data_IF_844096284502
#
_entry.id   IF_844096284502
#
_cell.length_a   1.000
_cell.length_b   1.000
_cell.length_c   1.000
_cell.angle_alpha   90.00
_cell.angle_beta   90.00
_cell.angle_gamma   90.00
#
_symmetry.space_group_name_H-M   'P 1'
#
loop_
_entity.id
_entity.type
_entity.pdbx_description
1 polymer ?
#
# COMPACT_ATOMS: atom_id res chain seq x y z
N UNK A 1 19.87 -39.47 -32.11
CA UNK A 1 19.93 -39.13 -31.27
C UNK A 1 19.08 -37.99 -31.22
N UNK A 2 18.17 -37.61 -30.05
CA UNK A 2 16.44 -36.80 -30.50
C UNK A 2 16.88 -35.66 -29.48
N UNK A 3 16.55 -34.90 -29.64
CA UNK A 3 16.66 -33.22 -28.84
C UNK A 3 15.95 -33.52 -27.08
N UNK A 4 16.61 -33.34 -26.50
CA UNK A 4 16.33 -33.90 -24.70
C UNK A 4 14.97 -32.17 -24.39
N UNK A 5 13.76 -32.87 -24.42
CA UNK A 5 12.94 -32.30 -23.84
C UNK A 5 13.53 -31.46 -22.53
N UNK A 6 13.40 -29.83 -22.59
CA UNK A 6 13.55 -29.10 -21.50
C UNK A 6 12.02 -29.22 -20.42
N UNK A 7 11.89 -29.66 -19.41
CA UNK A 7 10.90 -29.62 -18.78
C UNK A 7 10.79 -28.15 -18.69
N UNK A 8 9.89 -27.44 -18.45
CA UNK A 8 9.78 -25.89 -17.94
C UNK A 8 9.41 -26.32 -16.56
N UNK A 9 10.62 -26.13 -16.02
CA UNK A 9 10.59 -25.23 -14.46
C UNK A 9 9.49 -24.46 -14.30
N UNK A 10 9.03 -24.54 -13.29
CA UNK A 10 7.68 -23.60 -12.66
C UNK A 10 9.23 -22.38 -12.22
N UNK A 11 8.90 -21.58 -12.93
CA UNK A 11 9.71 -19.83 -12.41
C UNK A 11 9.11 -19.44 -11.27
N UNK A 12 9.43 -19.44 -10.06
CA UNK A 12 9.16 -18.87 -9.03
C UNK A 12 9.45 -17.31 -9.08
N UNK A 13 7.80 -16.83 -9.73
CA UNK A 13 8.42 -15.21 -9.89
C UNK A 13 8.49 -14.62 -8.51
N UNK A 14 8.48 -15.27 -7.72
CA UNK A 14 8.33 -14.49 -6.60
C UNK A 14 10.05 -14.77 -5.49
N UNK A 15 10.81 -15.14 -6.85
CA UNK A 15 12.36 -15.48 -5.85
C UNK A 15 13.14 -14.28 -7.17
N UNK A 16 13.64 -13.20 -6.88
CA UNK A 16 14.31 -12.43 -7.65
C UNK A 16 15.55 -12.89 -7.90
N UNK A 17 15.83 -12.97 -9.10
CA UNK A 17 16.99 -13.53 -9.71
C UNK A 17 18.28 -13.21 -9.11
N UNK A 18 19.10 -13.80 -8.00
CA UNK A 18 19.98 -13.77 -6.99
C UNK A 18 21.22 -12.51 -7.37
N UNK A 19 21.23 -12.96 -8.61
CA UNK A 19 22.75 -12.21 -9.27
C UNK A 19 22.18 -10.46 -9.37
N UNK A 20 21.05 -10.04 -9.44
CA UNK A 20 20.51 -8.86 -8.88
C UNK A 20 19.42 -8.27 -7.79
N UNK A 21 19.46 -9.24 -7.02
CA UNK A 21 19.01 -8.64 -5.53
C UNK A 21 19.29 -7.60 -5.01
N UNK A 22 18.43 -6.50 -4.90
CA UNK A 22 19.04 -5.42 -4.12
C UNK A 22 18.71 -5.50 -2.71
N UNK A 23 17.96 -6.76 -2.59
CA UNK A 23 17.94 -6.47 -0.72
C UNK A 23 18.22 -7.47 0.03
N UNK A 24 18.50 -6.63 1.26
CA UNK A 24 18.99 -7.64 2.38
C UNK A 24 17.58 -8.13 3.21
N UNK A 25 17.78 -9.61 3.52
CA UNK A 25 16.35 -10.30 4.16
C UNK A 25 17.08 -10.21 5.51
N UNK A 26 16.05 -10.02 6.16
CA UNK A 26 15.85 -9.84 8.04
C UNK A 26 14.80 -10.83 8.50
N UNK A 27 15.02 -11.64 9.34
CA UNK A 27 13.98 -12.37 10.22
C UNK A 27 13.59 -11.35 10.89
N UNK A 28 12.16 -11.81 11.51
CA UNK A 28 11.39 -11.09 12.09
C UNK A 28 12.18 -10.54 13.80
N UNK A 29 13.27 -11.17 14.34
CA UNK A 29 13.64 -11.20 15.41
C UNK A 29 14.91 -10.19 15.22
N UNK A 30 16.06 -10.07 14.25
CA UNK A 30 16.88 -9.09 13.64
C UNK A 30 16.10 -7.91 13.43
N UNK A 31 15.05 -7.78 12.60
CA UNK A 31 14.36 -7.29 12.06
C UNK A 31 13.64 -6.38 13.71
N UNK A 32 13.53 -6.82 14.38
CA UNK A 32 12.55 -6.08 15.61
C UNK A 32 13.81 -5.51 16.84
N UNK A 33 14.99 -6.27 16.66
CA UNK A 33 16.64 -5.62 17.51
C UNK A 33 16.70 -4.22 17.16
N UNK A 34 16.19 -3.92 15.94
CA UNK A 34 16.69 -2.60 15.03
C UNK A 34 15.86 -1.67 15.49
N UNK A 35 14.91 -1.75 16.37
CA UNK A 35 13.98 -0.63 17.29
C UNK A 35 15.07 -0.56 18.36
N UNK A 36 15.99 -1.22 18.78
CA UNK A 36 17.21 -0.22 19.71
C UNK A 36 16.02 -0.01 20.76
N UNK A 37 16.53 1.00 21.91
CA UNK A 37 16.21 1.61 23.27
C UNK A 37 14.47 2.36 22.51
N UNK A 38 14.00 2.16 21.51
CA UNK A 38 12.69 3.07 20.99
C UNK A 38 11.76 2.68 21.97
N UNK A 39 10.85 3.30 22.74
CA UNK A 39 9.45 2.84 23.53
C UNK A 39 8.40 2.90 22.74
N UNK A 40 7.88 1.90 22.90
CA UNK A 40 6.24 2.00 22.11
C UNK A 40 5.29 2.68 22.96
N UNK A 41 4.98 3.66 22.04
CA UNK A 41 4.76 4.74 22.38
C UNK A 41 2.71 4.83 21.65
N UNK A 42 2.59 3.75 21.62
CA UNK A 42 0.59 3.22 21.40
C UNK A 42 0.29 2.53 23.14
N UNK A 43 -1.00 3.49 23.34
CA UNK A 43 -1.19 2.74 24.48
C UNK A 43 -2.20 1.58 24.14
N UNK A 44 -2.50 0.65 24.81
CA UNK A 44 -3.40 -0.43 24.21
C UNK A 44 -5.19 -0.04 23.60
N UNK A 45 -5.41 0.94 24.51
CA UNK A 45 -6.85 1.70 23.91
C UNK A 45 -6.64 2.31 22.51
N UNK A 46 -5.79 3.24 22.74
CA UNK A 46 -5.59 3.70 21.08
C UNK A 46 -5.24 3.02 20.03
N UNK A 47 -4.46 1.74 20.25
CA UNK A 47 -4.20 0.71 19.21
C UNK A 47 -5.72 0.03 18.93
N UNK A 48 -6.41 -0.38 19.85
CA UNK A 48 -7.86 -0.79 19.43
C UNK A 48 -8.79 0.27 18.59
N UNK A 49 -8.10 1.42 18.75
CA UNK A 49 -8.91 2.51 17.75
C UNK A 49 -8.22 2.24 16.29
N UNK A 50 -6.94 1.91 16.18
CA UNK A 50 -6.27 1.93 14.94
C UNK A 50 -6.33 0.79 14.16
N UNK A 51 -6.93 -0.54 15.02
CA UNK A 51 -7.23 -1.79 14.02
C UNK A 51 -8.96 -2.03 13.81
N UNK A 52 -8.98 -2.24 12.53
CA UNK A 52 -10.36 -2.28 11.94
C UNK A 52 -10.66 -3.59 13.22
N UNK A 53 -12.22 -4.10 12.79
CA UNK A 53 -12.93 -5.30 13.65
C UNK A 53 -12.25 -6.81 12.76
N UNK A 54 -11.98 -6.60 12.01
CA UNK A 54 -11.50 -7.79 11.31
C UNK A 54 -9.49 -7.92 10.99
N UNK A 55 -9.19 -6.73 11.57
CA UNK A 55 -7.78 -6.84 11.67
C UNK A 55 -6.88 -7.77 12.71
N UNK A 56 -5.96 -9.01 12.43
CA UNK A 56 -5.32 -9.87 13.52
C UNK A 56 -4.50 -9.63 13.31
N UNK A 57 -3.95 -8.12 13.72
CA UNK A 57 -2.66 -7.22 14.11
C UNK A 57 -2.92 -7.24 15.74
N UNK A 58 -1.66 -7.53 16.11
CA UNK A 58 -1.35 -7.02 17.59
C UNK A 58 -0.26 -6.19 17.99
N UNK A 59 -0.29 -6.20 19.45
CA UNK A 59 0.65 -4.88 19.86
C UNK A 59 1.90 -5.35 19.85
N UNK A 60 2.47 -6.77 20.07
CA UNK A 60 4.02 -7.70 20.16
C UNK A 60 4.01 -7.47 18.31
N UNK A 61 2.66 -7.55 17.30
CA UNK A 61 3.22 -7.20 15.99
C UNK A 61 4.09 -5.76 15.56
N UNK A 62 3.13 -4.82 16.32
CA UNK A 62 3.54 -3.40 16.18
C UNK A 62 4.67 -3.33 16.83
N UNK A 63 5.32 -3.51 18.21
CA UNK A 63 6.23 -3.79 18.87
C UNK A 63 7.58 -4.53 17.85
N UNK A 64 7.51 -5.50 17.31
CA UNK A 64 8.96 -5.62 16.55
C UNK A 64 8.61 -5.87 15.46
N UNK A 65 7.49 -5.14 14.18
CA UNK A 65 7.66 -5.13 12.78
C UNK A 65 7.66 -3.31 12.64
N UNK A 66 6.69 -2.87 13.15
CA UNK A 66 6.17 -1.41 12.85
C UNK A 66 7.18 -0.19 13.58
N UNK A 67 7.18 -0.90 15.28
CA UNK A 67 8.37 0.39 15.51
C UNK A 67 9.76 0.05 14.89
N UNK A 68 10.35 -0.49 14.74
CA UNK A 68 11.36 -0.40 14.06
C UNK A 68 11.96 -0.29 12.39
N UNK A 69 10.09 -0.02 11.75
CA UNK A 69 9.81 0.45 10.87
C UNK A 69 9.76 1.71 10.71
N UNK A 70 8.85 2.17 11.73
CA UNK A 70 8.81 4.03 12.11
C UNK A 70 9.92 4.45 12.48
N UNK A 71 10.85 3.88 13.01
CA UNK A 71 12.23 4.52 13.30
C UNK A 71 13.44 4.60 11.54
N UNK A 72 13.43 3.39 11.45
CA UNK A 72 14.23 3.74 9.68
C UNK A 72 13.31 5.02 8.89
N UNK A 73 11.80 5.00 9.26
CA UNK A 73 11.22 6.45 8.29
C UNK A 73 11.47 7.18 9.01
N UNK A 74 11.53 7.77 10.18
CA UNK A 74 11.92 8.98 11.00
C UNK A 74 13.42 9.51 10.67
N UNK A 75 14.54 8.56 10.60
CA UNK A 75 15.50 8.83 9.99
C UNK A 75 15.91 9.38 8.19
N UNK A 76 14.90 8.79 7.53
CA UNK A 76 14.79 8.77 6.13
C UNK A 76 13.65 10.56 6.14
N UNK A 77 13.11 10.72 6.72
CA UNK A 77 12.18 11.82 6.76
C UNK A 77 13.22 12.79 7.29
N UNK A 78 13.86 13.17 8.37
CA UNK A 78 14.73 13.27 8.78
C UNK A 78 15.74 14.28 7.74
N UNK A 79 16.12 13.14 7.02
CA UNK A 79 17.61 13.69 6.11
C UNK A 79 16.68 14.01 5.20
N UNK A 80 15.95 13.47 4.41
CA UNK A 80 15.32 14.10 3.42
C UNK A 80 14.34 15.82 3.52
N UNK A 81 14.23 15.98 4.99
CA UNK A 81 13.68 17.54 4.97
C UNK A 81 15.09 18.55 5.42
N UNK A 82 16.09 18.13 5.88
CA UNK A 82 17.19 18.81 5.58
C UNK A 82 17.56 19.06 4.75
N UNK A 83 17.47 18.33 3.57
CA UNK A 83 18.02 18.39 1.83
C UNK A 83 17.22 18.94 1.37
N UNK A 84 15.42 19.11 1.54
CA UNK A 84 14.71 20.16 1.18
C UNK A 84 14.52 21.23 1.61
N UNK A 85 15.12 21.18 2.91
CA UNK A 85 15.18 22.93 3.31
C UNK A 85 16.37 23.46 3.00
N UNK A 86 17.96 22.72 2.73
CA UNK A 86 18.91 23.42 2.05
C UNK A 86 18.86 23.94 0.77
N UNK A 87 18.18 22.69 -0.11
CA UNK A 87 17.63 23.37 -1.68
C UNK A 87 16.98 24.06 -1.74
N UNK A 88 16.18 24.46 -0.92
CA UNK A 88 15.07 25.71 -0.66
C UNK A 88 15.79 26.83 -0.66
N UNK A 89 16.44 27.25 0.12
CA UNK A 89 17.67 27.94 0.46
C UNK A 89 18.40 28.30 -0.96
N UNK A 90 19.01 27.42 -0.97
CA UNK A 90 19.77 27.32 -2.52
C UNK A 90 18.88 28.50 -3.52
N UNK A 91 17.32 27.78 -3.77
CA UNK A 91 16.71 28.35 -4.98
C UNK A 91 16.09 29.64 -4.46
N UNK A 92 16.38 29.86 -3.47
CA UNK A 92 15.62 31.46 -2.31
C UNK A 92 14.06 31.17 -2.97
N UNK A 93 13.28 29.82 -2.36
CA UNK A 93 11.97 29.91 -2.20
C UNK A 93 11.41 29.74 -0.79
N UNK A 94 11.02 31.02 -0.43
CA UNK A 94 11.29 30.63 1.14
C UNK A 94 9.42 29.96 1.89
N UNK A 95 8.82 29.76 0.85
CA UNK A 95 7.02 29.85 1.47
C UNK A 95 6.35 28.23 1.00
N UNK A 96 7.24 27.47 0.42
CA UNK A 96 6.81 25.94 0.69
C UNK A 96 7.14 24.69 0.99
N UNK A 97 6.32 24.02 1.58
CA UNK A 97 6.55 23.00 1.73
C UNK A 97 6.75 21.51 1.81
N UNK A 98 7.87 20.92 1.27
CA UNK A 98 7.87 19.70 0.38
C UNK A 98 7.37 18.62 1.62
N UNK A 99 6.44 17.78 1.48
CA UNK A 99 6.15 16.37 2.34
C UNK A 99 6.79 15.45 1.59
N UNK A 100 7.61 14.84 3.06
CA UNK A 100 7.88 13.21 2.11
C UNK A 100 6.66 12.65 2.08
N UNK A 101 6.87 11.17 1.08
CA UNK A 101 5.81 11.16 0.63
C UNK A 101 5.83 9.51 0.88
N UNK A 102 5.25 8.51 1.73
CA UNK A 102 5.47 7.07 1.53
C UNK A 102 4.30 6.57 1.00
N UNK A 103 4.62 5.79 0.12
CA UNK A 103 3.49 4.50 -0.88
C UNK A 103 3.22 3.47 0.55
N UNK A 104 2.60 2.78 0.03
CA UNK A 104 2.08 1.25 0.85
C UNK A 104 1.24 0.68 0.20
N UNK A 105 1.64 -0.28 -0.67
CA UNK A 105 1.14 -1.15 -1.33
C UNK A 105 0.63 -2.61 -0.99
N UNK A 106 0.67 -3.93 -1.80
CA UNK A 106 -0.12 -4.86 -1.26
C UNK A 106 -1.56 -5.28 -1.72
N UNK A 107 -1.91 -6.34 -2.04
CA UNK A 107 -2.77 -7.04 -2.01
C UNK A 107 -4.14 -6.76 -1.23
N UNK A 108 -5.36 -6.63 -2.05
CA UNK A 108 -6.68 -6.83 -1.04
C UNK A 108 -6.68 -7.57 -0.03
N UNK A 109 -7.10 -7.26 1.72
CA UNK A 109 -7.49 -7.85 2.73
C UNK A 109 -6.26 -8.12 3.43
N UNK A 110 -4.59 -7.87 2.56
CA UNK A 110 -3.62 -7.84 2.98
C UNK A 110 -2.74 -7.40 4.37
N UNK A 111 -4.00 -6.04 4.74
CA UNK A 111 -3.80 -4.92 5.89
C UNK A 111 -3.04 -3.66 5.71
N UNK A 112 -3.49 -3.44 4.37
CA UNK A 112 -2.75 -1.76 3.95
C UNK A 112 -2.80 -0.78 4.72
N UNK A 113 -4.38 -0.90 4.82
CA UNK A 113 -4.97 0.50 5.59
C UNK A 113 -4.72 0.46 7.41
N UNK A 114 -4.74 -1.15 7.94
CA UNK A 114 -4.39 -0.87 8.82
C UNK A 114 -2.91 -0.45 9.34
N UNK A 115 -2.03 -1.04 8.60
CA UNK A 115 -0.28 -0.57 8.34
C UNK A 115 -0.32 1.17 8.28
N UNK A 116 -0.95 1.53 7.44
CA UNK A 116 -0.74 3.27 7.02
C UNK A 116 -1.63 3.49 8.71
N UNK A 117 -1.91 3.32 8.81
CA UNK A 117 -3.26 4.02 10.39
C UNK A 117 -1.98 3.93 11.39
N UNK A 118 -1.44 2.76 11.88
CA UNK A 118 -0.28 2.63 12.91
C UNK A 118 0.75 3.30 12.49
N UNK A 119 1.39 3.16 11.19
CA UNK A 119 2.97 3.60 10.88
C UNK A 119 2.30 5.18 11.00
N UNK A 120 0.84 6.29 10.72
CA UNK A 120 0.74 7.15 10.86
C UNK A 120 1.14 7.69 12.45
N UNK A 121 -0.08 6.79 13.25
CA UNK A 121 -0.08 7.23 14.39
C UNK A 121 1.72 7.04 15.37
N UNK A 122 2.29 6.30 14.87
CA UNK A 122 3.81 6.20 15.20
C UNK A 122 4.54 7.21 15.01
N UNK A 123 4.51 7.63 13.53
CA UNK A 123 5.49 9.13 13.07
C UNK A 123 4.79 10.05 13.60
N UNK A 124 3.62 10.52 13.77
CA UNK A 124 3.25 11.43 14.13
C UNK A 124 3.83 11.64 16.28
N UNK A 125 4.50 10.61 16.64
CA UNK A 125 5.12 10.76 17.98
C UNK A 125 6.53 10.82 17.61
N UNK A 126 6.91 10.59 16.77
CA UNK A 126 8.27 10.97 16.47
C UNK A 126 8.54 12.60 16.96
N UNK A 127 9.79 13.00 17.72
CA UNK A 127 10.57 14.19 17.81
C UNK A 127 10.62 14.83 16.22
N UNK A 128 10.16 16.30 15.80
CA UNK A 128 9.73 16.90 16.96
C UNK A 128 8.39 16.90 16.05
N UNK A 129 7.65 15.66 16.22
CA UNK A 129 5.99 15.79 16.05
C UNK A 129 5.33 15.99 14.95
N UNK A 130 6.21 15.38 13.39
CA UNK A 130 5.88 15.87 12.68
C UNK A 130 4.00 15.61 12.38
N UNK A 131 3.25 16.56 10.97
CA UNK A 131 2.31 16.23 10.42
C UNK A 131 2.29 15.29 10.14
N UNK A 132 1.62 14.53 9.64
CA UNK A 132 1.19 13.14 9.31
C UNK A 132 -0.20 12.85 9.22
N UNK A 133 -0.60 12.94 7.31
CA UNK A 133 -1.43 12.60 6.91
C UNK A 133 -1.66 11.45 6.03
N UNK A 134 -2.54 10.50 5.80
CA UNK A 134 -2.82 9.50 5.49
C UNK A 134 -4.06 9.22 4.01
N UNK A 135 -4.01 9.43 2.57
CA UNK A 135 -4.96 9.21 1.83
C UNK A 135 -4.70 7.85 1.28
N UNK A 136 -6.11 7.28 0.82
CA UNK A 136 -6.52 6.45 0.45
C UNK A 136 -6.66 6.15 -1.55
N UNK A 137 -5.76 5.57 -2.01
CA UNK A 137 -6.40 5.62 -3.31
C UNK A 137 -7.72 5.37 -4.25
N UNK A 138 -8.30 4.69 -3.31
CA UNK A 138 -9.35 3.90 -3.66
C UNK A 138 -10.55 5.45 -3.94
N UNK A 139 -10.06 6.24 -3.14
CA UNK A 139 -10.82 7.77 -3.50
C UNK A 139 -10.49 8.56 -4.72
N UNK A 140 -9.65 7.70 -5.81
CA UNK A 140 -9.38 8.30 -6.97
C UNK A 140 -10.12 7.35 -7.77
N UNK A 141 -10.94 6.04 -7.59
CA UNK A 141 -11.65 5.52 -8.45
C UNK A 141 -12.81 6.14 -8.73
N UNK A 142 -12.86 5.73 -10.53
CA UNK A 142 -14.24 6.01 -10.96
C UNK A 142 -15.41 6.40 -10.41
N UNK A 143 -16.33 7.18 -9.75
CA UNK A 143 -17.65 6.85 -9.66
C UNK A 143 -18.33 5.78 -10.21
N UNK A 144 -19.32 4.59 -9.04
CA UNK A 144 -19.86 3.23 -9.33
C UNK A 144 -20.88 3.42 -10.96
N UNK A 145 -21.26 4.79 -11.05
CA UNK A 145 -22.62 5.24 -12.06
C UNK A 145 -21.25 5.15 -13.33
N UNK A 146 -20.21 5.80 -13.33
CA UNK A 146 -19.26 5.73 -14.53
C UNK A 146 -18.59 4.05 -15.07
N UNK A 147 -18.54 3.40 -13.89
CA UNK A 147 -17.85 1.93 -13.86
C UNK A 147 -19.16 1.19 -14.47
N UNK A 148 -20.02 1.54 -14.02
CA UNK A 148 -21.57 0.67 -14.69
C UNK A 148 -21.45 1.26 -16.02
N UNK A 149 -21.60 2.35 -16.80
CA UNK A 149 -21.70 2.38 -18.10
C UNK A 149 -20.74 2.12 -18.55
N UNK A 150 -19.18 1.94 -18.37
CA UNK A 150 -18.34 1.60 -18.55
C UNK A 150 -17.78 0.20 -18.74
N UNK A 151 -18.27 -0.80 -18.13
CA UNK A 151 -18.76 -1.90 -17.71
C UNK A 151 -17.67 -2.27 -17.25
N UNK A 152 -16.82 -1.41 -16.15
CA UNK A 152 -15.39 -1.68 -15.57
C UNK A 152 -16.09 -2.39 -14.34
N UNK A 153 -17.46 -2.68 -13.72
CA UNK A 153 -17.77 -3.07 -12.64
C UNK A 153 -16.87 -4.14 -12.08
N UNK A 154 -16.82 -5.40 -12.56
CA UNK A 154 -15.72 -6.37 -12.23
C UNK A 154 -14.59 -5.89 -12.52
N UNK A 155 -14.37 -4.79 -12.79
CA UNK A 155 -12.89 -4.80 -12.92
C UNK A 155 -12.65 -3.59 -11.67
N UNK A 156 -13.37 -3.74 -10.83
CA UNK A 156 -13.03 -2.37 -9.92
C UNK A 156 -12.03 -2.60 -9.11
N UNK A 157 -10.73 -1.74 -8.87
CA UNK A 157 -9.82 -2.12 -8.02
C UNK A 157 -8.15 -2.29 -9.33
N UNK A 158 -8.73 -2.69 -10.61
CA UNK A 158 -7.97 -2.55 -11.46
C UNK A 158 -7.35 -0.96 -11.84
N UNK A 159 -6.51 -1.14 -12.56
CA UNK A 159 -5.65 0.24 -13.01
C UNK A 159 -7.02 1.28 -13.74
N UNK A 160 -7.43 0.59 -14.79
CA UNK A 160 -8.36 1.08 -15.52
C UNK A 160 -9.89 1.73 -14.82
N UNK A 161 -9.71 1.34 -13.61
CA UNK A 161 -10.87 1.18 -12.91
C UNK A 161 -10.56 3.13 -12.15
N UNK A 162 -9.46 3.45 -12.09
CA UNK A 162 -8.76 4.33 -11.48
C UNK A 162 -8.83 5.97 -12.60
N UNK A 163 -9.39 7.07 -12.04
CA UNK A 163 -8.41 8.61 -12.69
C UNK A 163 -7.32 8.91 -12.35
N UNK A 164 -6.63 8.16 -12.75
CA UNK A 164 -5.33 8.24 -12.71
C UNK A 164 -4.65 9.72 -12.93
N UNK A 165 -5.14 10.39 -13.74
CA UNK A 165 -4.67 11.85 -13.87
C UNK A 165 -5.66 12.83 -13.02
N UNK A 166 -6.39 12.85 -12.19
CA UNK A 166 -6.54 13.05 -10.99
C UNK A 166 -5.82 12.72 -9.72
N UNK A 167 -5.42 11.41 -9.67
CA UNK A 167 -4.34 11.08 -8.26
C UNK A 167 -3.27 11.58 -8.77
N UNK A 168 -2.29 11.52 -10.09
CA UNK A 168 -1.49 12.60 -10.47
C UNK A 168 -1.24 13.78 -10.41
N UNK A 169 -2.55 14.68 -10.14
CA UNK A 169 -2.19 16.08 -10.61
C UNK A 169 -2.30 16.40 -8.54
N UNK A 170 -3.19 15.45 -8.17
CA UNK A 170 -3.18 15.50 -6.62
C UNK A 170 -1.98 15.64 -6.08
N UNK A 171 -0.98 14.33 -6.23
CA UNK A 171 0.35 14.09 -5.63
C UNK A 171 1.30 15.41 -5.90
N UNK A 172 1.01 16.08 -7.57
CA UNK A 172 1.93 17.09 -8.03
C UNK A 172 1.58 18.12 -7.37
N UNK A 173 0.33 18.27 -6.80
CA UNK A 173 -0.35 19.69 -6.06
C UNK A 173 0.59 19.48 -4.87
N UNK A 174 0.91 18.47 -3.82
CA UNK A 174 1.49 18.13 -2.66
C UNK A 174 3.00 18.22 -2.76
N UNK A 175 3.31 18.03 -3.72
CA UNK A 175 5.11 17.80 -4.03
C UNK A 175 5.51 19.40 -4.58
N UNK A 176 4.62 20.37 -5.06
CA UNK A 176 4.55 21.46 -4.98
C UNK A 176 4.25 22.44 -3.96
N UNK A 177 4.07 21.63 -2.70
CA UNK A 177 3.66 22.51 -1.31
C UNK A 177 2.54 23.21 -1.39
N UNK A 178 1.68 22.46 -2.25
CA UNK A 178 0.18 23.83 -2.19
C UNK A 178 -0.65 23.47 -0.65
N UNK A 179 -0.82 24.32 -0.07
CA UNK A 179 -2.19 24.68 0.30
C UNK A 179 -3.51 23.92 0.23
N UNK A 180 -4.73 23.61 1.18
CA UNK A 180 -5.65 22.62 1.21
C UNK A 180 -5.92 22.08 0.04
N UNK A 181 -5.01 20.83 -0.41
CA UNK A 181 -5.28 20.29 -1.21
C UNK A 181 -5.99 19.11 -0.98
N UNK A 182 -7.20 18.62 -1.87
CA UNK A 182 -8.68 17.71 -1.71
C UNK A 182 -8.31 16.61 -2.39
N UNK A 183 -8.24 15.49 -1.56
CA UNK A 183 -8.54 14.50 -2.22
C UNK A 183 -10.02 13.90 -1.64
N UNK A 184 -10.58 13.23 -2.76
CA UNK A 184 -11.88 12.96 -2.76
C UNK A 184 -12.18 11.54 -1.19
N UNK A 185 -13.33 11.58 -1.18
CA UNK A 185 -13.34 10.44 0.03
C UNK A 185 -14.32 8.98 -0.74
N UNK A 186 -13.60 7.88 -0.22
CA UNK A 186 -14.53 6.45 -0.56
C UNK A 186 -15.20 6.14 0.58
N UNK A 187 -16.30 5.65 0.31
CA UNK A 187 -17.21 4.38 1.59
C UNK A 187 -17.11 3.02 1.39
N UNK A 188 -16.33 2.17 1.64
CA UNK A 188 -16.68 1.23 1.70
C UNK A 188 -18.22 0.44 2.03
N UNK A 189 -19.13 1.25 2.66
CA UNK A 189 -20.47 0.92 2.89
C UNK A 189 -21.30 1.05 1.64
N UNK A 190 -21.33 2.33 0.92
CA UNK A 190 -21.67 2.35 -0.29
C UNK A 190 -21.19 2.18 -1.35
N UNK A 191 -19.59 1.81 -1.36
CA UNK A 191 -18.77 0.97 -2.46
C UNK A 191 -18.58 2.21 -3.62
N UNK A 192 -18.48 3.17 -3.03
CA UNK A 192 -18.16 4.30 -4.10
C UNK A 192 -18.20 5.42 -3.20
N UNK A 193 -17.84 6.63 -4.58
CA UNK A 193 -17.19 7.69 -4.18
C UNK A 193 -18.18 8.66 -3.35
N UNK A 194 -17.98 9.37 -2.21
CA UNK A 194 -18.83 10.30 -1.72
C UNK A 194 -18.77 11.52 -2.05
N UNK A 195 -20.23 11.65 -3.19
CA UNK A 195 -20.49 13.18 -3.73
C UNK A 195 -19.75 13.98 -2.64
N UNK A 196 -19.62 15.12 -3.08
CA UNK A 196 -19.26 16.32 -2.50
C UNK A 196 -18.22 16.46 -1.39
N UNK A 197 -17.91 14.90 -1.06
CA UNK A 197 -16.88 15.09 0.47
C UNK A 197 -15.45 14.63 -0.23
N UNK A 198 -14.79 15.28 0.38
CA UNK A 198 -12.85 15.69 0.67
C UNK A 198 -12.93 15.70 1.21
N UNK A 199 -11.23 15.13 1.82
CA UNK A 199 -10.50 14.99 2.94
C UNK A 199 -9.59 16.06 2.32
N UNK A 200 -9.09 17.09 2.88
CA UNK A 200 -8.36 18.43 3.22
C UNK A 200 -7.13 17.66 3.24
N UNK A 201 -5.72 18.11 2.69
CA UNK A 201 -4.12 17.83 3.36
C UNK A 201 -3.69 19.08 2.85
N UNK A 202 -3.75 19.24 3.83
CA UNK A 202 -3.05 20.98 4.07
C UNK A 202 -1.47 21.06 4.48
N UNK A 203 -0.18 20.85 4.00
CA UNK A 203 0.96 21.08 3.91
C UNK A 203 1.61 19.77 4.95
N UNK A 204 1.00 18.11 5.13
CA UNK A 204 2.19 17.65 6.00
C UNK A 204 3.27 17.37 6.11
N UNK A 205 4.30 16.95 6.65
CA UNK A 205 5.78 16.64 7.09
C UNK A 205 5.84 15.14 6.37
N UNK A 206 4.77 14.54 6.40
CA UNK A 206 4.65 13.18 6.01
C UNK A 206 3.41 12.58 5.60
N UNK A 207 3.04 12.41 4.28
CA UNK A 207 2.07 11.68 3.59
C UNK A 207 2.31 10.42 3.07
N UNK A 208 1.52 9.76 3.59
CA UNK A 208 0.92 8.31 3.92
C UNK A 208 0.25 8.13 2.55
N UNK A 209 0.59 7.22 1.20
CA UNK A 209 -0.67 6.72 0.36
C UNK A 209 -1.12 5.90 -0.01
N UNK A 210 -1.95 5.35 0.59
CA UNK A 210 -1.63 3.26 0.38
C UNK A 210 -2.87 3.27 -0.75
N UNK A 211 -2.76 2.19 -1.41
CA UNK A 211 -3.21 1.52 -2.42
C UNK A 211 -3.19 0.52 -2.66
N UNK A 212 -3.41 -0.98 -3.50
CA UNK A 212 -3.26 -1.67 -4.47
C UNK A 212 -2.50 -1.50 -5.57
N UNK A 213 -2.59 -0.34 -6.17
CA UNK A 213 -2.16 0.08 -7.13
C UNK A 213 -0.84 1.33 -7.20
N UNK A 214 -0.27 1.57 -6.50
CA UNK A 214 0.61 2.82 -6.32
C UNK A 214 1.70 2.46 -6.34
N UNK A 215 2.43 1.16 -6.96
CA UNK A 215 3.90 1.49 -7.26
C UNK A 215 3.41 0.72 -8.81
N UNK A 216 1.77 0.88 -10.02
CA UNK A 216 1.82 0.37 -10.90
C UNK A 216 2.60 1.30 -12.20
N UNK A 217 3.16 0.74 -12.81
CA UNK A 217 4.02 1.25 -13.92
C UNK A 217 3.02 1.45 -15.02
N UNK A 218 3.69 2.48 -15.76
CA UNK A 218 2.59 3.29 -16.93
C UNK A 218 3.28 2.45 -18.52
N UNK A 219 2.72 1.79 -19.43
CA UNK A 219 3.49 1.75 -20.48
C UNK A 219 4.15 2.38 -21.05
N UNK A 220 5.07 2.29 -21.71
CA UNK A 220 6.26 3.19 -22.91
C UNK A 220 5.05 4.07 -23.78
N UNK A 221 4.77 5.24 -23.66
CA UNK A 221 4.14 5.87 -24.62
C UNK A 221 5.03 5.63 -25.95
N UNK A 222 3.64 5.57 -27.14
CA UNK A 222 3.92 4.85 -28.77
C UNK A 222 4.57 6.10 -29.06
N UNK A 223 4.47 7.57 -28.56
CA UNK A 223 5.03 8.61 -29.05
C UNK A 223 6.16 9.28 -28.25
N UNK A 224 6.86 8.74 -27.37
CA UNK A 224 8.10 9.06 -26.76
C UNK A 224 8.18 10.23 -26.32
N UNK A 225 6.68 10.75 -25.21
CA UNK A 225 6.56 11.25 -24.11
C UNK A 225 6.62 10.24 -22.69
N UNK A 226 7.53 10.53 -22.24
CA UNK A 226 6.91 9.97 -20.69
C UNK A 226 6.35 10.74 -19.97
N UNK A 227 4.87 9.48 -19.60
CA UNK A 227 4.15 9.90 -18.41
C UNK A 227 4.64 9.99 -17.09
N UNK A 228 4.58 10.77 -16.11
CA UNK A 228 4.91 10.02 -14.55
C UNK A 228 3.66 9.15 -14.32
N UNK A 229 4.34 8.11 -13.34
CA UNK A 229 3.87 7.30 -12.75
C UNK A 229 3.47 7.97 -11.15
N UNK A 230 1.97 6.77 -9.87
CA UNK A 230 2.23 7.30 -9.32
C UNK A 230 3.76 7.05 -8.38
N UNK A 231 4.61 5.90 -8.75
CA UNK A 231 4.95 6.07 -7.45
C UNK A 231 6.20 7.05 -7.90
N UNK A 232 6.62 7.68 -8.99
CA UNK A 232 7.70 8.68 -9.07
C UNK A 232 7.42 9.76 -8.19
N UNK A 233 6.54 9.94 -7.24
CA UNK A 233 6.35 11.18 -6.36
C UNK A 233 6.42 10.25 -5.08
N UNK A 234 7.24 9.38 -4.91
CA UNK A 234 7.09 8.57 -3.44
C UNK A 234 8.77 8.75 -3.09
N UNK A 235 8.62 9.50 -1.97
CA UNK A 235 10.52 9.07 -1.23
C UNK A 235 10.96 7.72 -0.37
N UNK A 236 9.73 7.06 -0.28
CA UNK A 236 9.42 6.00 0.38
C UNK A 236 8.61 4.79 -0.14
N UNK A 237 8.65 3.32 -0.42
CA UNK A 237 7.57 2.56 -0.60
C UNK A 237 7.68 1.49 0.10
N UNK A 238 6.45 0.53 1.06
CA UNK A 238 6.76 -0.23 1.63
C UNK A 238 5.33 -1.28 0.39
N UNK A 239 6.17 -2.12 0.27
CA UNK A 239 4.70 -3.64 -0.45
C UNK A 239 4.85 -4.36 0.55
N UNK A 240 3.32 -4.81 1.41
CA UNK A 240 2.93 -5.74 2.05
C UNK A 240 2.64 -6.80 1.35
N UNK A 241 3.46 -7.96 1.39
CA UNK A 241 3.76 -9.27 0.91
C UNK A 241 2.56 -10.74 1.99
N UNK A 242 2.36 -11.84 1.48
CA UNK A 242 1.30 -12.52 1.99
C UNK A 242 1.43 -14.03 0.71
N UNK A 243 1.63 -15.00 1.11
CA UNK A 243 1.16 -16.47 0.56
C UNK A 243 -0.32 -15.83 -0.42
N UNK A 244 -0.24 -16.09 -1.56
CA UNK A 244 -1.43 -16.21 -1.98
C UNK A 244 -2.71 -17.18 -1.33
N UNK A 245 -2.24 -18.37 -0.94
CA UNK A 245 -3.30 -19.12 -0.17
C UNK A 245 -4.08 -18.18 1.38
N UNK A 246 -3.00 -17.70 1.99
CA UNK A 246 -3.11 -16.73 3.00
C UNK A 246 -3.80 -15.57 2.87
N UNK A 247 -3.56 -15.07 1.15
CA UNK A 247 -4.60 -13.80 1.18
C UNK A 247 -5.68 -14.36 0.78
N UNK A 248 -6.01 -15.35 0.11
CA UNK A 248 -7.14 -15.90 -0.20
C UNK A 248 -8.16 -16.36 1.23
N UNK A 249 -7.57 -16.74 2.05
CA UNK A 249 -8.13 -17.34 3.25
C UNK A 249 -8.54 -15.98 3.90
N UNK A 250 -7.71 -15.06 4.11
CA UNK A 250 -8.15 -13.71 4.72
C UNK A 250 -9.63 -13.13 4.34
N UNK A 251 -9.29 -12.80 2.79
CA UNK A 251 -10.39 -12.07 2.02
C UNK A 251 -11.25 -13.04 2.20
N UNK A 252 -11.54 -14.43 2.42
CA UNK A 252 -12.73 -14.87 3.05
C UNK A 252 -12.96 -14.85 4.49
N UNK A 253 -12.24 -15.08 4.93
CA UNK A 253 -12.58 -14.15 6.71
C UNK A 253 -13.37 -13.20 6.85
N UNK A 254 -12.92 -12.37 6.63
CA UNK A 254 -13.27 -10.54 6.10
C UNK A 254 -14.27 -10.63 5.49
N UNK A 255 -14.81 -11.39 4.61
CA UNK A 255 -16.54 -11.55 4.03
C UNK A 255 -17.04 -12.04 5.09
N UNK A 256 -16.69 -13.10 5.65
CA UNK A 256 -17.61 -13.82 6.89
C UNK A 256 -17.68 -12.87 7.43
N UNK A 257 -16.98 -12.26 8.18
CA UNK A 257 -17.22 -11.09 9.44
C UNK A 257 -17.90 -10.37 8.90
N UNK A 258 -17.49 -9.68 7.99
CA UNK A 258 -18.48 -8.25 6.88
C UNK A 258 -20.10 -9.05 6.98
N UNK A 259 -20.43 -9.93 6.33
CA UNK A 259 -21.61 -10.69 6.06
C UNK A 259 -22.23 -10.59 7.29
N UNK A 260 -21.55 -11.13 8.92
CA UNK A 260 -22.29 -11.17 10.25
C UNK A 260 -22.48 -9.62 10.74
N UNK A 261 -22.43 -8.90 10.04
CA UNK A 261 -21.79 -7.16 10.70
C UNK A 261 -22.35 -6.16 9.84
N UNK A 262 -21.19 -5.53 8.75
CA UNK A 262 -21.22 -4.17 8.19
C UNK A 262 -22.42 -4.69 7.28
N UNK A 263 -22.44 -5.95 6.25
CA UNK A 263 -23.25 -6.29 5.31
C UNK A 263 -25.11 -6.35 6.15
N UNK A 264 -25.42 -6.09 6.98
CA UNK A 264 -26.90 -6.21 7.40
C UNK A 264 -27.02 -4.35 7.45
N UNK A 265 -26.22 -3.43 7.59
CA UNK A 265 -26.88 -2.12 7.37
C UNK A 265 -27.33 -2.06 5.66
N UNK A 266 -28.80 -1.83 5.97
CA UNK A 266 -29.96 -1.71 4.75
C UNK A 266 -28.93 -1.09 3.68
N UNK A 267 -27.72 0.20 3.82
CA UNK A 267 -27.20 1.36 3.30
C UNK A 267 -25.96 0.43 2.44
N UNK A 268 -26.11 -0.34 3.07
CA UNK A 268 -24.89 -1.64 2.31
C UNK A 268 -24.77 -2.14 1.02
N UNK A 269 -23.93 -1.42 0.30
CA UNK A 269 -23.80 -2.02 -1.52
C UNK A 269 -24.16 -3.49 -1.19
N UNK A 270 -23.32 -4.40 -0.26
CA UNK A 270 -23.18 -5.98 0.06
C UNK A 270 -24.39 -6.51 1.04
N UNK A 271 -25.39 -5.30 1.11
CA UNK A 271 -26.38 -6.18 1.52
C UNK A 271 -27.31 -7.56 1.59
N UNK A 272 -27.13 -7.27 0.13
CA UNK A 272 -27.54 -8.72 -0.29
C UNK A 272 -27.43 -9.98 -0.37
N UNK A 273 -25.87 -10.18 0.55
CA UNK A 273 -24.99 -10.95 0.88
C UNK A 273 -25.02 -11.50 2.25
N UNK A 274 -26.12 -10.61 3.31
CA UNK A 274 -26.34 -10.51 4.86
C UNK A 274 -26.93 -11.76 5.16
N UNK A 275 -27.80 -12.27 4.36
CA UNK A 275 -28.39 -13.49 4.34
C UNK A 275 -28.38 -15.02 3.82
N UNK A 276 -26.88 -15.06 3.21
CA UNK A 276 -25.81 -15.72 3.06
C UNK A 276 -25.77 -16.86 4.07
N UNK A 277 -25.89 -18.39 4.00
CA UNK A 277 -25.43 -19.47 4.92
C UNK A 277 -23.98 -19.76 4.82
N UNK A 278 -23.14 -20.15 6.06
CA UNK A 278 -21.31 -19.60 5.57
C UNK A 278 -21.01 -20.86 4.54
N UNK A 279 -21.66 -21.73 3.97
CA UNK A 279 -20.90 -22.24 2.34
C UNK A 279 -21.56 -21.73 1.70
N UNK A 280 -22.70 -20.76 1.28
CA UNK A 280 -22.56 -20.05 0.38
C UNK A 280 -21.78 -18.61 0.13
N UNK A 281 -21.60 -18.36 1.65
CA UNK A 281 -20.95 -17.10 1.51
C UNK A 281 -19.55 -17.23 1.69
N UNK A 282 -19.30 -18.68 1.66
CA UNK A 282 -17.50 -19.17 1.15
C UNK A 282 -17.22 -19.39 0.31
N UNK A 283 -18.42 -19.87 -0.37
CA UNK A 283 -18.64 -20.11 -2.12
C UNK A 283 -18.23 -18.84 -2.49
N UNK A 284 -19.48 -17.80 -2.51
CA UNK A 284 -19.25 -16.48 -3.02
C UNK A 284 -18.06 -15.78 -2.98
N UNK A 285 -17.18 -15.63 -1.37
CA UNK A 285 -16.01 -14.99 -1.22
C UNK A 285 -15.19 -15.38 -2.43
N UNK A 286 -14.85 -16.63 -2.09
CA UNK A 286 -13.79 -17.76 -3.18
C UNK A 286 -14.21 -17.16 -4.63
N UNK A 287 -15.37 -17.07 -5.41
CA UNK A 287 -15.21 -17.08 -6.55
C UNK A 287 -15.28 -15.26 -6.82
N UNK A 288 -15.50 -14.08 -6.11
CA UNK A 288 -15.07 -12.88 -6.11
C UNK A 288 -13.40 -12.71 -6.24
N UNK A 289 -12.61 -13.78 -5.44
CA UNK A 289 -11.61 -13.62 -4.54
C UNK A 289 -10.88 -14.15 -6.31
N UNK A 290 -11.46 -15.03 -6.86
CA UNK A 290 -10.40 -15.99 -8.02
C UNK A 290 -10.79 -15.18 -9.23
N UNK A 291 -12.09 -14.57 -9.40
CA UNK A 291 -12.36 -14.04 -10.66
C UNK A 291 -11.59 -12.50 -10.27
N UNK A 292 -11.71 -11.94 -9.59
CA UNK A 292 -11.40 -10.25 -9.53
C UNK A 292 -9.92 -10.02 -8.56
N UNK A 293 -10.00 -10.48 -7.62
CA UNK A 293 -9.48 -10.03 -6.48
C UNK A 293 -7.93 -10.67 -6.80
N UNK A 294 -7.96 -12.05 -7.43
CA UNK A 294 -6.37 -12.99 -7.52
C UNK A 294 -6.04 -12.38 -9.20
N UNK A 295 -7.16 -12.43 -10.06
CA UNK A 295 -6.32 -12.01 -11.19
C UNK A 295 -5.54 -10.62 -11.25
N UNK A 296 -6.55 -9.42 -10.50
CA UNK A 296 -6.01 -8.25 -10.22
C UNK A 296 -4.56 -8.38 -9.25
N UNK A 297 -4.36 -9.46 -8.24
CA UNK A 297 -2.73 -9.47 -8.05
C UNK A 297 -1.90 -10.15 -8.61
N UNK A 298 -2.40 -10.82 -9.28
CA UNK A 298 -1.22 -11.50 -10.74
C UNK A 298 -0.77 -10.83 -11.69
N UNK A 299 -1.94 -9.75 -12.33
CA UNK A 299 -1.71 -9.12 -13.69
C UNK A 299 -1.11 -7.62 -13.22
N UNK A 300 -1.41 -7.01 -12.26
CA UNK A 300 -1.20 -5.72 -12.04
C UNK A 300 -0.28 -5.28 -10.67
N UNK A 301 -0.57 -6.14 -9.72
CA UNK A 301 -0.03 -6.00 -7.92
C UNK A 301 1.42 -6.94 -8.12
N UNK A 302 1.40 -8.25 -7.86
CA UNK A 302 2.47 -8.77 -7.44
C UNK A 302 3.68 -8.13 -8.34
N UNK A 303 3.44 -7.75 -9.98
CA UNK A 303 4.71 -7.44 -10.67
C UNK A 303 5.56 -6.18 -10.39
N UNK A 304 4.46 -5.72 -9.74
CA UNK A 304 5.10 -4.70 -8.72
C UNK A 304 6.03 -4.27 -7.74
N UNK A 305 6.07 -5.40 -7.14
CA UNK A 305 6.56 -6.56 -5.82
C UNK A 305 8.20 -5.75 -6.06
N UNK A 306 8.99 -5.99 -6.82
CA UNK A 306 10.41 -5.75 -6.93
C UNK A 306 11.11 -4.14 -6.88
N UNK A 307 9.54 -3.17 -6.93
CA UNK A 307 9.67 -1.71 -6.89
C UNK A 307 9.73 -0.99 -5.56
N UNK A 308 9.50 -1.91 -4.81
CA UNK A 308 9.25 -1.53 -3.09
C UNK A 308 10.59 -1.29 -2.47
N UNK A 309 11.04 -0.40 -2.13
CA UNK A 309 12.01 -0.07 -1.07
C UNK A 309 12.30 -0.88 -0.01
N UNK A 310 11.21 -1.30 0.17
CA UNK A 310 10.51 -2.39 1.68
C UNK A 310 9.66 -3.40 1.22
N UNK A 311 9.90 -4.77 1.58
CA UNK A 311 8.96 -5.62 1.60
C UNK A 311 8.70 -6.38 2.59
N UNK A 312 7.46 -6.30 3.50
CA UNK A 312 6.98 -6.59 4.83
C UNK A 312 6.04 -7.69 4.45
N UNK A 313 6.15 -9.06 4.41
CA UNK A 313 6.12 -10.68 4.26
C UNK A 313 5.28 -10.96 5.69
N UNK A 314 4.48 -10.73 5.30
CA UNK A 314 3.52 -11.78 6.33
C UNK A 314 2.83 -12.77 6.12
N UNK A 315 3.47 -13.71 7.59
CA UNK A 315 2.93 -15.23 7.77
C UNK A 315 1.23 -15.80 8.15
N UNK A 316 0.76 -16.72 7.86
CA UNK A 316 -0.35 -16.92 8.77
C UNK A 316 -0.13 -17.10 10.36
N UNK A 317 -0.85 -15.96 11.29
CA UNK A 317 -1.06 -16.31 12.47
C UNK A 317 -1.52 -17.55 13.12
N UNK A 318 -0.33 -18.92 13.15
CA UNK A 318 -0.91 -20.11 13.64
C UNK A 318 -1.42 -19.21 15.24
N UNK A 319 -2.04 -19.67 15.07
CA UNK A 319 -2.94 -19.38 16.44
C UNK A 319 -3.10 -20.97 16.95
N UNK A 320 -2.01 -20.95 18.08
CA UNK A 320 -2.06 -22.20 19.21
C UNK A 320 -3.50 -22.09 19.87
N UNK A 321 -4.60 -22.27 19.30
CA UNK A 321 -5.84 -22.86 20.10
C UNK A 321 -6.80 -23.37 19.14
N UNK A 322 -6.67 -25.05 19.46
CA UNK A 322 -7.52 -26.11 18.92
C UNK A 322 -8.57 -25.79 17.63
N UNK A 323 -8.09 -26.63 16.84
CA UNK A 323 -8.60 -27.63 15.93
C UNK A 323 -8.41 -28.98 16.17
N UNK A 324 -8.65 -29.85 16.99
CA UNK A 324 -8.53 -31.26 17.27
C UNK A 324 -9.28 -31.96 15.83
N UNK A 325 -8.70 -32.49 14.82
CA UNK A 325 -9.47 -33.35 13.85
C UNK A 325 -7.95 -34.73 14.04
N UNK A 326 -8.76 -35.44 14.52
CA UNK A 326 -7.35 -37.12 14.78
C UNK A 326 -6.93 -37.58 13.24
N UNK A 327 -5.20 -37.98 13.78
CA UNK A 327 -5.12 -38.73 12.68
C UNK A 327 -4.78 -38.17 11.21
N UNK A 328 -3.23 -37.79 10.97
CA UNK A 328 -2.42 -38.17 10.04
C UNK A 328 -1.38 -37.86 10.79
N UNK A 329 -0.12 -38.47 10.14
CA UNK A 329 1.35 -37.99 10.40
C UNK A 329 2.45 -36.59 9.93
N UNK A 330 2.46 -36.02 10.81
CA UNK A 330 3.39 -34.79 9.98
C UNK A 330 4.94 -35.51 9.66
N UNK A 331 4.57 -35.05 8.44
CA UNK A 331 6.16 -34.70 7.52
C UNK A 331 6.16 -33.01 8.15
N UNK A 332 7.27 -32.68 8.51
CA UNK A 332 8.05 -31.33 8.25
C UNK A 332 7.94 -31.00 7.46
N UNK A 333 6.82 -29.89 6.97
CA UNK A 333 7.36 -29.55 5.60
C UNK A 333 7.81 -27.35 6.91
N UNK A 334 9.10 -27.56 6.03
CA UNK A 334 9.41 -25.93 6.34
C UNK A 334 8.52 -24.73 6.14
N UNK A 335 7.92 -24.16 6.99
CA UNK A 335 7.13 -23.21 6.88
C UNK A 335 7.38 -22.19 6.33
N UNK A 336 7.38 -21.32 5.31
CA UNK A 336 8.12 -20.17 5.50
C UNK A 336 7.76 -18.86 6.61
N UNK A 337 8.52 -18.48 6.99
CA UNK A 337 8.96 -17.83 8.21
C UNK A 337 8.30 -16.60 7.45
N UNK A 338 8.07 -15.47 8.56
CA UNK A 338 7.40 -13.87 8.04
C UNK A 338 8.88 -13.56 7.93
N UNK A 339 9.26 -12.85 6.93
CA UNK A 339 10.67 -12.14 6.60
C UNK A 339 10.27 -10.74 6.15
N UNK A 340 11.35 -9.59 6.50
CA UNK A 340 10.98 -8.75 6.32
C UNK A 340 12.77 -8.03 5.02
N UNK A 341 12.27 -7.54 3.70
CA UNK A 341 13.39 -7.54 2.75
C UNK A 341 13.45 -5.88 2.56
N UNK A 342 14.33 -5.25 2.78
CA UNK A 342 15.12 -4.01 2.28
C UNK A 342 15.79 -4.01 1.03
N UNK A 343 15.82 -3.03 0.96
CA UNK A 343 16.76 -2.34 -0.80
C UNK A 343 17.90 -2.27 0.13
N UNK A 344 19.05 -2.72 -0.55
CA UNK A 344 20.78 -2.16 -0.69
C UNK A 344 20.70 -0.93 -0.93
N UNK A 345 20.33 -0.35 -1.80
CA UNK A 345 21.06 1.00 -2.46
C UNK A 345 19.57 2.06 -2.18
N UNK A 346 19.77 3.30 -1.14
CA UNK A 346 19.39 4.10 -0.87
C UNK A 346 20.00 5.37 -1.23
N UNK A 347 19.60 5.25 -2.26
CA UNK A 347 20.05 6.12 -3.60
C UNK A 347 19.09 6.96 -3.72
N UNK A 348 19.16 8.44 -3.16
CA UNK A 348 18.37 9.91 -2.84
C UNK A 348 17.82 9.78 -4.49
N UNK A 349 16.57 9.82 -4.77
CA UNK A 349 16.21 9.84 -6.50
C UNK A 349 16.65 11.19 -6.67
N UNK A 350 17.13 11.24 -7.76
CA UNK A 350 17.28 12.40 -8.73
C UNK A 350 16.29 13.30 -8.73
N UNK A 351 16.24 14.54 -8.03
CA UNK A 351 14.46 15.23 -8.92
C UNK A 351 14.73 15.92 -10.08
N UNK A 352 14.23 15.48 -10.87
CA UNK A 352 14.19 16.06 -12.36
C UNK A 352 13.80 17.23 -12.24
N UNK A 353 14.74 18.35 -12.38
CA UNK A 353 14.59 19.85 -12.60
C UNK A 353 14.09 19.72 -13.76
N UNK A 354 12.79 20.23 -14.40
CA UNK A 354 12.48 20.60 -15.27
C UNK A 354 12.46 22.18 -15.33
N UNK A 355 13.70 22.68 -15.65
CA UNK A 355 13.29 24.38 -15.70
C UNK A 355 12.39 24.54 -17.08
N UNK A 356 11.14 24.91 -16.74
CA UNK A 356 10.32 25.72 -17.80
C UNK A 356 11.19 26.93 -18.34
N UNK A 357 11.80 26.84 -19.22
CA UNK A 357 11.93 27.71 -20.56
C UNK A 357 10.98 28.42 -20.78
N UNK A 358 10.93 29.79 -20.23
CA UNK A 358 10.12 30.72 -20.52
C UNK A 358 10.88 31.32 -21.46
N UNK A 359 11.25 31.53 -22.42
CA UNK A 359 11.86 32.94 -23.51
C UNK A 359 10.67 34.15 -23.72
N UNK A 360 12.16 34.95 -22.85
CA UNK A 360 11.22 36.87 -23.34
C UNK A 360 10.80 37.15 -24.16
N UNK A 361 9.83 37.25 -24.54
CA UNK A 361 9.20 37.93 -25.84
C UNK A 361 9.55 39.32 -25.93
N UNK A 362 10.92 39.75 -26.98
CA UNK A 362 11.59 40.57 -27.55
C UNK A 362 10.06 41.56 -27.70
N UNK A 363 9.77 42.41 -27.10
CA UNK A 363 8.98 43.76 -27.51
C UNK A 363 10.07 44.70 -28.14
N UNK A 364 9.92 44.74 -29.39
CA UNK A 364 10.46 45.62 -30.47
C UNK A 364 9.20 46.24 -31.44
N UNK A 365 9.21 47.70 -30.35
CA UNK A 365 8.70 48.95 -30.99
C UNK A 365 6.54 48.66 -30.70
#
# INVERSE_FOLDING_TARGET
MGPKNLRDGDMDIRAPDQRYNPYRIFSREQWAELRNDTPMTLEPGEFSQLRSMHDRLDLKEVEEIYLPLSRLLSIYVDAAQRLYYAQRQFLGIRDRKVPYIIGIAGSAAVGKSTTARVLQALLARWSPRPKVDLVTTDGFLYPKAVLEREGLMQKKGFPESYDRARLLSFLSDIKAGRSRVRAPVYSHLTYDIVPNQWQEVDQPDILIVEGVNVLQTAPLPHHGKAVPVVSDFFDFSVYIDADVSVLRDWYVQRFLTFRDTAFHDPRSYFHRYSLLSDDEAIATATAIWERTNFANLEENILPTRPRATLILTKAPITSSRRWRCDGFSAERTDRPQPEIVAAHSLAVPAMCCKSSNATPRERVR
#
